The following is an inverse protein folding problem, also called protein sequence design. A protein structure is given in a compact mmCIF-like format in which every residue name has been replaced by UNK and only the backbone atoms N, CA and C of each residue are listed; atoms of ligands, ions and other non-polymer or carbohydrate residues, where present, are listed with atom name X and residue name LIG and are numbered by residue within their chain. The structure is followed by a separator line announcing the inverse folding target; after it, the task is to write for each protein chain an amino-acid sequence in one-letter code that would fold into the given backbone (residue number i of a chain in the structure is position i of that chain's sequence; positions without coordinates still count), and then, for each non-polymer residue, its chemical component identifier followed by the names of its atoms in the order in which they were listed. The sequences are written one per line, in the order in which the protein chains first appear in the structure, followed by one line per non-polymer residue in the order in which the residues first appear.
data_IF_331151151198
#
_entry.id   IF_331151151198
#
_cell.length_a   1.000
_cell.length_b   1.000
_cell.length_c   1.000
_cell.angle_alpha   90.00
_cell.angle_beta   90.00
_cell.angle_gamma   90.00
#
_symmetry.space_group_name_H-M   'P 1'
#
loop_
_entity.id
_entity.type
_entity.pdbx_description
1 polymer ?
#
# COMPACT_ATOMS: atom_id res chain seq x y z
N UNK A 1 -41.70 2.77 -2.10
CA UNK A 1 -40.47 2.72 -1.33
C UNK A 1 -39.72 1.75 -2.14
N UNK A 2 -38.97 2.45 -2.93
CA UNK A 2 -37.96 2.08 -3.58
C UNK A 2 -36.96 1.53 -2.72
N UNK A 3 -36.38 0.09 -2.78
CA UNK A 3 -35.48 -0.31 -2.40
C UNK A 3 -34.10 0.13 -3.15
N UNK A 4 -33.09 1.23 -2.61
CA UNK A 4 -31.79 0.78 -3.42
C UNK A 4 -31.30 -0.43 -3.44
N UNK A 5 -30.75 -0.88 -4.14
CA UNK A 5 -29.81 -1.76 -4.57
C UNK A 5 -28.10 -1.66 -4.44
N UNK A 6 -28.10 -1.63 -3.78
CA UNK A 6 -26.39 -1.67 -3.37
C UNK A 6 -25.62 -1.88 -4.23
N UNK A 7 -25.00 -1.35 -5.25
CA UNK A 7 -24.72 -2.51 -6.60
C UNK A 7 -23.38 -2.49 -6.02
N UNK A 8 -23.33 -3.67 -5.01
CA UNK A 8 -22.26 -4.77 -4.78
C UNK A 8 -20.98 -4.76 -5.80
N UNK A 9 -20.20 -3.79 -6.05
CA UNK A 9 -18.62 -4.61 -7.06
C UNK A 9 -18.63 -5.52 -7.01
N UNK A 10 -18.96 -6.41 -8.37
CA UNK A 10 -18.17 -7.60 -8.26
C UNK A 10 -17.10 -8.48 -7.68
N UNK A 11 -16.71 -8.59 -6.87
CA UNK A 11 -15.21 -8.99 -6.44
C UNK A 11 -15.02 -9.44 -7.79
N UNK A 12 -13.59 -9.45 -8.46
CA UNK A 12 -13.57 -10.37 -9.81
C UNK A 12 -12.84 -11.28 -9.19
N UNK A 13 -13.51 -12.44 -8.11
CA UNK A 13 -13.12 -13.37 -8.20
C UNK A 13 -12.36 -14.34 -9.33
N UNK A 14 -11.08 -14.61 -9.18
CA UNK A 14 -10.57 -15.15 -10.57
C UNK A 14 -10.76 -17.08 -10.41
N UNK A 15 -11.24 -17.51 -12.01
CA UNK A 15 -11.70 -18.54 -11.46
C UNK A 15 -10.74 -19.50 -12.20
N UNK A 16 -9.33 -19.05 -12.28
CA UNK A 16 -8.38 -19.81 -12.47
C UNK A 16 -6.95 -19.32 -11.72
N UNK A 17 -6.03 -20.09 -12.30
CA UNK A 17 -4.82 -19.88 -10.90
C UNK A 17 -3.74 -18.98 -11.83
N UNK A 18 -3.23 -18.33 -10.92
CA UNK A 18 -2.05 -17.19 -11.66
C UNK A 18 -0.73 -17.99 -11.82
N UNK A 19 0.28 -17.75 -12.82
CA UNK A 19 1.01 -18.26 -13.15
C UNK A 19 2.52 -17.00 -12.48
N UNK A 20 1.93 -16.23 -11.52
CA UNK A 20 2.74 -15.32 -11.34
C UNK A 20 4.25 -15.83 -11.51
N UNK A 21 4.73 -16.59 -10.93
CA UNK A 21 6.22 -17.21 -11.06
C UNK A 21 6.49 -17.25 -12.58
N UNK A 22 6.60 -16.97 -13.29
CA UNK A 22 6.75 -16.71 -14.87
C UNK A 22 7.53 -15.51 -14.58
N UNK A 23 6.66 -14.62 -14.17
CA UNK A 23 7.56 -12.77 -14.04
C UNK A 23 8.45 -12.75 -13.28
N UNK A 24 9.13 -14.09 -12.05
CA UNK A 24 9.94 -13.81 -11.05
C UNK A 24 10.85 -12.77 -11.61
N UNK A 25 11.70 -13.28 -12.79
CA UNK A 25 13.12 -12.62 -12.96
C UNK A 25 12.58 -11.07 -13.61
N UNK A 26 11.76 -10.66 -13.82
CA UNK A 26 11.27 -9.72 -14.28
C UNK A 26 11.72 -8.12 -13.37
N UNK A 27 12.57 -7.44 -13.94
CA UNK A 27 13.34 -6.66 -12.91
C UNK A 27 12.66 -4.81 -13.79
N UNK A 28 12.91 -3.95 -12.77
CA UNK A 28 13.03 -2.61 -12.91
C UNK A 28 13.73 -1.71 -12.79
N UNK A 29 14.31 -0.96 -13.46
CA UNK A 29 15.20 -0.03 -13.34
C UNK A 29 14.57 1.34 -13.86
N UNK A 30 14.13 2.39 -12.05
CA UNK A 30 13.34 3.60 -12.38
C UNK A 30 14.40 4.43 -13.00
N UNK A 31 15.53 4.32 -12.34
CA UNK A 31 16.85 5.52 -12.80
C UNK A 31 18.12 4.89 -12.81
N UNK A 32 18.74 5.73 -13.74
CA UNK A 32 19.99 5.17 -14.33
C UNK A 32 20.80 4.94 -13.62
N UNK A 33 21.29 5.02 -12.63
CA UNK A 33 22.28 5.52 -11.17
C UNK A 33 21.34 4.51 -10.23
N UNK A 34 20.62 3.81 -10.52
CA UNK A 34 20.49 2.23 -10.19
C UNK A 34 20.68 1.02 -10.85
N UNK A 35 21.03 0.06 -9.99
CA UNK A 35 20.63 -1.51 -11.04
C UNK A 35 19.70 -2.08 -10.87
N UNK A 36 19.41 -2.84 -11.76
CA UNK A 36 18.25 -3.46 -12.14
C UNK A 36 17.60 -4.60 -11.00
N UNK A 37 16.38 -3.82 -10.40
CA UNK A 37 15.99 -4.86 -9.58
C UNK A 37 14.91 -5.41 -9.60
N UNK A 38 14.62 -6.67 -8.62
CA UNK A 38 13.34 -7.40 -8.55
C UNK A 38 12.18 -7.12 -7.55
N UNK A 39 12.51 -6.18 -6.59
CA UNK A 39 11.68 -5.05 -5.45
C UNK A 39 10.75 -4.56 -6.39
N UNK A 40 9.36 -4.33 -5.82
CA UNK A 40 7.89 -4.18 -6.44
C UNK A 40 7.47 -2.38 -5.80
N UNK A 41 8.51 -1.93 -4.43
CA UNK A 41 8.69 -0.59 -4.26
C UNK A 41 10.31 0.33 -4.84
N UNK A 42 9.82 1.59 -4.88
CA UNK A 42 10.84 2.21 -5.08
C UNK A 42 10.19 3.80 -4.77
N UNK A 43 11.00 4.19 -3.98
CA UNK A 43 11.03 6.07 -3.14
C UNK A 43 11.82 6.67 -3.84
N UNK A 44 10.16 7.74 -5.48
CA UNK A 44 10.64 8.54 -5.99
C UNK A 44 11.54 9.57 -5.48
N UNK A 45 11.53 10.00 -3.94
CA UNK A 45 12.60 10.98 -3.17
C UNK A 45 13.67 10.52 -3.22
N UNK A 46 13.95 9.81 -3.81
CA UNK A 46 15.69 9.04 -4.01
C UNK A 46 15.77 8.95 -5.37
N UNK A 47 14.96 9.28 -6.19
CA UNK A 47 15.34 8.93 -7.68
C UNK A 47 15.64 10.49 -8.19
N UNK A 48 16.71 10.29 -9.03
CA UNK A 48 17.79 11.69 -9.67
C UNK A 48 17.12 11.02 -10.77
N UNK A 49 17.06 12.11 -12.08
CA UNK A 49 16.74 11.49 -13.24
C UNK A 49 16.04 10.47 -13.98
N UNK A 50 14.69 10.41 -13.33
CA UNK A 50 13.94 9.27 -13.67
C UNK A 50 13.56 8.70 -15.28
N UNK A 51 14.42 7.92 -15.51
CA UNK A 51 14.46 7.21 -16.73
C UNK A 51 13.95 5.87 -16.64
N UNK A 52 12.63 5.04 -16.50
CA UNK A 52 12.16 3.78 -16.21
C UNK A 52 12.40 2.78 -17.55
N UNK A 53 13.40 1.97 -16.71
CA UNK A 53 13.65 0.47 -17.55
C UNK A 53 13.17 -0.43 -16.74
N UNK A 54 12.40 -1.65 -18.19
CA UNK A 54 12.05 -3.24 -17.14
C UNK A 54 13.09 -4.12 -18.00
N UNK A 55 13.48 -5.04 -17.35
CA UNK A 55 14.13 -5.98 -17.69
C UNK A 55 13.35 -7.28 -17.61
N UNK A 56 12.95 -8.09 -19.31
CA UNK A 56 11.48 -8.43 -19.49
C UNK A 56 12.35 -10.14 -19.45
N UNK A 57 12.48 -10.73 -18.74
CA UNK A 57 12.89 -11.98 -18.31
C UNK A 57 11.44 -12.91 -17.71
N UNK A 58 10.83 -13.60 -18.81
CA UNK A 58 9.85 -14.58 -18.64
C UNK A 58 10.17 -15.91 -18.87
N UNK A 59 9.90 -16.45 -17.43
CA UNK A 59 10.34 -17.95 -17.24
C UNK A 59 9.35 -18.76 -18.05
N UNK A 60 9.57 -19.37 -19.10
CA UNK A 60 8.64 -19.70 -20.29
C UNK A 60 8.02 -21.23 -19.71
N UNK A 61 9.13 -21.94 -19.18
CA UNK A 61 8.96 -23.37 -18.54
C UNK A 61 7.61 -23.57 -17.42
N UNK A 62 7.56 -22.54 -16.63
CA UNK A 62 6.35 -22.24 -15.78
C UNK A 62 5.29 -22.21 -16.73
N UNK A 63 5.23 -21.60 -17.59
CA UNK A 63 3.65 -21.44 -18.46
C UNK A 63 3.47 -23.14 -18.99
N UNK A 64 4.58 -24.02 -19.55
CA UNK A 64 4.53 -24.70 -20.17
C UNK A 64 3.80 -26.28 -19.35
N UNK A 65 4.78 -26.17 -17.98
CA UNK A 65 4.54 -27.05 -16.94
C UNK A 65 3.09 -26.81 -16.57
N UNK A 66 2.34 -25.14 -16.63
CA UNK A 66 1.23 -25.36 -16.07
C UNK A 66 -0.21 -25.97 -17.03
N UNK A 67 0.36 -25.95 -18.14
CA UNK A 67 -0.46 -26.24 -19.33
C UNK A 67 -1.65 -25.74 -19.48
N UNK A 68 -2.35 -24.81 -18.67
CA UNK A 68 -3.45 -23.89 -18.88
C UNK A 68 -3.38 -23.02 -20.52
N UNK A 69 -2.46 -22.80 -20.93
CA UNK A 69 -2.18 -22.06 -22.23
C UNK A 69 -1.25 -22.12 -22.91
N UNK A 70 -1.40 -22.13 -24.15
CA UNK A 70 0.00 -22.19 -24.66
C UNK A 70 0.59 -20.49 -24.94
N UNK A 71 2.01 -20.65 -24.75
CA UNK A 71 2.76 -19.49 -25.08
C UNK A 71 2.79 -18.37 -26.14
N UNK A 72 2.64 -19.19 -27.30
CA UNK A 72 2.01 -18.29 -28.77
C UNK A 72 0.61 -17.13 -28.13
N UNK A 73 -0.02 -17.87 -27.47
CA UNK A 73 -1.38 -17.34 -27.17
C UNK A 73 -1.66 -16.37 -25.78
N UNK A 74 -0.42 -15.85 -25.70
CA UNK A 74 -0.33 -14.83 -24.88
C UNK A 74 0.22 -13.98 -25.26
N UNK A 75 0.31 -12.48 -24.64
CA UNK A 75 0.64 -11.13 -25.00
C UNK A 75 1.58 -10.94 -23.74
N UNK A 76 2.85 -10.15 -23.45
CA UNK A 76 3.17 -9.30 -22.13
C UNK A 76 2.99 -8.28 -22.87
N UNK A 77 2.97 -7.69 -21.84
CA UNK A 77 2.11 -6.09 -22.08
C UNK A 77 2.64 -5.40 -20.64
N UNK A 78 2.92 -4.19 -20.78
CA UNK A 78 3.16 -3.04 -19.26
C UNK A 78 2.18 -2.16 -19.63
N UNK A 79 1.70 -1.69 -18.32
CA UNK A 79 0.77 -0.48 -18.32
C UNK A 79 0.91 0.22 -17.10
N UNK A 80 1.21 1.52 -17.32
CA UNK A 80 1.50 2.42 -16.44
C UNK A 80 -0.11 2.93 -15.76
N UNK A 81 -0.02 3.48 -14.81
CA UNK A 81 -1.43 3.61 -14.17
C UNK A 81 -0.70 5.21 -12.88
N UNK A 82 -1.00 6.39 -13.38
CA UNK A 82 -0.56 7.27 -12.24
C UNK A 82 -1.65 7.79 -11.26
N UNK A 83 -1.99 7.34 -10.12
CA UNK A 83 -3.21 7.78 -8.99
C UNK A 83 -3.12 8.91 -8.93
N UNK A 84 -2.27 9.99 -8.86
CA UNK A 84 -2.72 11.71 -8.95
C UNK A 84 -3.62 12.12 -9.80
N UNK A 85 -3.30 11.81 -11.24
CA UNK A 85 -3.55 12.36 -12.55
C UNK A 85 -4.81 11.03 -12.93
N UNK A 86 -5.19 9.91 -12.37
CA UNK A 86 -6.18 9.81 -12.65
C UNK A 86 -5.84 8.77 -14.03
N UNK A 87 -4.79 8.72 -14.45
CA UNK A 87 -4.22 8.39 -15.73
C UNK A 87 -3.94 6.49 -15.52
N UNK A 88 -4.02 6.17 -17.05
CA UNK A 88 -3.65 4.39 -17.08
C UNK A 88 -3.81 4.26 -18.58
N UNK A 89 -2.23 3.87 -18.84
CA UNK A 89 -1.87 3.75 -20.19
C UNK A 89 -1.08 2.42 -20.68
N UNK A 90 -1.57 1.37 -20.96
CA UNK A 90 -1.03 0.47 -21.99
C UNK A 90 0.44 1.10 -22.79
N UNK A 91 1.65 0.34 -22.56
CA UNK A 91 2.73 1.36 -23.28
C UNK A 91 3.54 -0.21 -23.90
N UNK A 92 2.85 -1.14 -23.32
CA UNK A 92 4.03 -1.84 -24.32
C UNK A 92 3.64 -3.16 -24.19
N UNK A 93 3.48 -3.25 -25.95
CA UNK A 93 2.88 -4.85 -25.83
C UNK A 93 3.66 -5.61 -27.09
N UNK A 94 3.79 -6.93 -26.42
CA UNK A 94 4.81 -8.12 -27.41
C UNK A 94 4.17 -9.35 -27.35
N UNK A 95 4.47 -10.25 -27.88
CA UNK A 95 4.49 -11.58 -27.76
C UNK A 95 5.87 -11.86 -26.37
N UNK A 96 5.25 -12.56 -25.85
CA UNK A 96 6.92 -12.79 -24.90
C UNK A 96 7.75 -13.32 -25.39
N UNK A 97 7.59 -14.33 -26.79
CA UNK A 97 9.33 -14.47 -27.23
C UNK A 97 9.79 -13.40 -28.03
N UNK A 98 8.95 -12.51 -28.56
CA UNK A 98 9.73 -11.50 -29.52
C UNK A 98 9.83 -9.95 -28.23
N UNK A 99 9.67 -10.33 -26.73
CA UNK A 99 10.03 -9.61 -25.87
C UNK A 99 11.96 -9.03 -25.89
N UNK A 100 12.09 -7.95 -25.99
CA UNK A 100 13.36 -7.36 -25.63
C UNK A 100 13.38 -7.99 -24.60
N UNK A 101 15.19 -8.02 -24.23
CA UNK A 101 15.45 -8.26 -22.91
C UNK A 101 15.43 -7.19 -22.07
N UNK A 102 15.71 -5.76 -22.34
CA UNK A 102 15.83 -4.46 -21.68
C UNK A 102 14.63 -3.73 -22.53
N UNK A 103 13.75 -2.83 -21.77
CA UNK A 103 13.09 -2.18 -22.26
C UNK A 103 12.89 -0.71 -21.93
N UNK A 104 13.08 0.09 -22.25
CA UNK A 104 13.30 1.59 -21.94
C UNK A 104 11.86 2.28 -22.32
N UNK A 105 11.19 2.99 -21.03
CA UNK A 105 10.01 3.27 -21.16
C UNK A 105 10.25 4.85 -22.23
N UNK A 106 9.29 5.03 -23.05
CA UNK A 106 9.92 6.52 -24.29
C UNK A 106 9.57 7.74 -23.32
N UNK A 107 10.26 8.61 -24.09
CA UNK A 107 10.60 10.18 -23.14
C UNK A 107 9.13 10.44 -23.16
N UNK A 108 8.42 10.48 -24.51
CA UNK A 108 7.01 11.26 -24.54
C UNK A 108 5.89 10.34 -23.77
N UNK A 109 6.08 9.06 -23.51
CA UNK A 109 4.86 7.69 -22.87
C UNK A 109 5.70 8.58 -21.14
N UNK A 110 6.70 9.19 -20.84
CA UNK A 110 7.55 9.38 -19.55
C UNK A 110 6.74 9.95 -18.75
N UNK A 111 6.75 11.23 -19.78
CA UNK A 111 6.44 12.90 -19.95
C UNK A 111 5.46 13.28 -19.35
N UNK A 112 4.19 12.09 -19.69
CA UNK A 112 3.11 11.95 -19.61
C UNK A 112 2.66 11.60 -17.67
N UNK A 113 3.40 10.79 -17.32
CA UNK A 113 2.82 10.31 -15.83
C UNK A 113 3.92 11.47 -15.14
N UNK A 114 3.38 11.23 -13.35
CA UNK A 114 4.03 11.74 -12.79
C UNK A 114 5.00 11.12 -11.33
N UNK A 115 5.78 10.76 -11.86
CA UNK A 115 6.84 9.46 -11.36
C UNK A 115 7.66 10.36 -10.04
N UNK A 116 7.49 11.76 -9.61
CA UNK A 116 7.56 12.36 -8.55
C UNK A 116 6.36 12.12 -7.47
N UNK A 117 5.05 11.85 -7.92
CA UNK A 117 3.95 11.83 -7.11
C UNK A 117 3.43 10.35 -7.05
N UNK A 118 3.37 9.65 -7.51
CA UNK A 118 3.08 8.06 -7.50
C UNK A 118 2.84 7.58 -8.98
N UNK A 119 3.32 6.52 -9.32
CA UNK A 119 2.98 5.72 -10.59
C UNK A 119 3.07 3.94 -10.57
N UNK A 120 2.18 3.60 -10.42
CA UNK A 120 2.33 2.09 -10.38
C UNK A 120 2.60 1.25 -11.85
N UNK A 121 3.01 0.54 -12.48
CA UNK A 121 3.76 0.02 -13.52
C UNK A 121 2.94 -1.80 -13.18
N UNK A 122 2.38 -2.06 -14.11
CA UNK A 122 1.75 -3.48 -14.25
C UNK A 122 2.79 -4.40 -15.49
N UNK A 123 3.58 -5.12 -15.19
CA UNK A 123 3.79 -6.09 -16.03
C UNK A 123 2.98 -7.30 -16.00
N UNK A 124 2.50 -7.51 -17.56
CA UNK A 124 1.62 -8.60 -17.18
C UNK A 124 1.63 -9.89 -18.17
N UNK A 125 1.42 -10.85 -18.25
CA UNK A 125 1.13 -12.04 -18.99
C UNK A 125 -0.62 -12.08 -19.60
N UNK A 126 -1.14 -11.79 -21.01
CA UNK A 126 -2.46 -11.46 -20.64
C UNK A 126 -2.71 -12.66 -21.84
N UNK A 127 -3.80 -12.56 -22.05
CA UNK A 127 -4.90 -13.68 -23.26
C UNK A 127 -4.78 -12.98 -24.52
N UNK A 128 -4.53 -13.01 -25.67
CA UNK A 128 -4.32 -12.07 -27.11
C UNK A 128 -5.60 -12.50 -27.50
N UNK A 129 -6.64 -13.28 -27.26
CA UNK A 129 -8.11 -13.42 -28.09
C UNK A 129 -9.17 -14.53 -27.41
N UNK A 130 -9.87 -14.20 -27.67
CA UNK A 130 -11.27 -14.89 -27.01
C UNK A 130 -10.70 -16.41 -27.23
N UNK A 131 -11.14 -17.11 -26.34
CA UNK A 131 -11.16 -18.29 -26.39
C UNK A 131 -12.42 -19.11 -25.71
N UNK A 132 -12.91 -20.50 -25.72
CA UNK A 132 -14.11 -20.86 -25.74
C UNK A 132 -13.90 -21.08 -23.79
N UNK A 133 -14.94 -20.75 -23.30
CA UNK A 133 -14.92 -20.71 -21.75
C UNK A 133 -14.65 -22.38 -21.27
N UNK A 134 -13.41 -22.33 -20.74
CA UNK A 134 -12.91 -23.72 -19.78
C UNK A 134 -12.90 -22.97 -18.46
N UNK A 135 -13.51 -24.57 -17.52
CA UNK A 135 -13.44 -24.39 -16.46
C UNK A 135 -12.01 -24.20 -15.44
N UNK A 136 -11.29 -23.14 -15.16
CA UNK A 136 -10.35 -23.51 -14.48
C UNK A 136 -9.48 -22.67 -15.18
N UNK A 137 -9.69 -22.06 -16.77
CA UNK A 137 -8.76 -21.40 -17.93
C UNK A 137 -9.46 -19.86 -18.19
N UNK A 138 -8.05 -18.96 -18.64
CA UNK A 138 -8.28 -17.27 -18.43
C UNK A 138 -9.12 -18.08 -20.62
N UNK A 139 -10.28 -17.34 -20.83
CA UNK A 139 -11.04 -17.16 -21.82
C UNK A 139 -11.50 -15.70 -22.57
N UNK A 140 -11.12 -14.94 -22.24
CA UNK A 140 -11.24 -13.45 -22.49
C UNK A 140 -10.25 -12.71 -22.94
N UNK A 141 -9.96 -12.41 -24.10
CA UNK A 141 -9.02 -11.17 -24.55
C UNK A 141 -8.61 -10.32 -23.60
N UNK A 142 -7.57 -10.35 -23.09
CA UNK A 142 -6.84 -9.01 -21.60
C UNK A 142 -7.19 -9.65 -20.64
N UNK A 143 -8.09 -11.22 -20.66
CA UNK A 143 -7.41 -11.85 -19.09
C UNK A 143 -5.99 -12.34 -18.73
N UNK A 144 -5.65 -11.18 -17.23
CA UNK A 144 -3.89 -11.72 -17.01
C UNK A 144 -3.92 -12.77 -16.57
N UNK A 145 -2.91 -14.01 -16.87
CA UNK A 145 -2.87 -15.11 -16.52
C UNK A 145 -1.37 -14.68 -15.12
N UNK A 146 -0.26 -13.99 -15.42
CA UNK A 146 0.63 -13.72 -15.06
C UNK A 146 0.80 -11.92 -14.42
N UNK A 147 1.07 -11.75 -13.28
CA UNK A 147 0.93 -10.08 -13.60
C UNK A 147 2.18 -9.73 -11.89
N UNK A 148 2.93 -8.66 -12.32
CA UNK A 148 3.91 -8.25 -11.39
C UNK A 148 3.47 -6.73 -11.30
N UNK A 149 3.58 -6.07 -10.30
CA UNK A 149 3.29 -4.54 -10.18
C UNK A 149 4.28 -3.84 -9.21
N UNK A 150 4.90 -2.67 -9.88
CA UNK A 150 6.21 -2.13 -9.08
C UNK A 150 5.63 -0.40 -9.30
N UNK A 151 5.55 -0.15 -7.91
CA UNK A 151 5.23 1.01 -7.17
C UNK A 151 6.39 2.13 -6.96
N UNK A 152 6.34 3.42 -8.07
CA UNK A 152 7.56 4.37 -7.30
C UNK A 152 6.57 5.32 -7.00
N UNK A 153 6.69 5.75 -6.15
CA UNK A 153 6.01 6.69 -5.21
C UNK A 153 6.80 6.80 -4.03
N UNK A 154 7.14 8.46 -3.98
CA UNK A 154 8.11 9.26 -3.26
C UNK A 154 7.63 8.67 -1.72
N UNK A 155 8.89 8.46 -0.61
CA UNK A 155 8.28 7.81 0.74
C UNK A 155 7.45 9.26 1.04
N UNK A 156 6.24 9.13 0.95
CA UNK A 156 5.56 9.69 1.86
C UNK A 156 6.21 9.61 3.14
N UNK A 157 5.77 10.22 4.29
CA UNK A 157 5.89 10.09 5.49
C UNK A 157 4.92 9.15 5.90
N UNK A 158 4.99 7.77 6.24
CA UNK A 158 4.17 6.78 5.74
C UNK A 158 2.40 6.74 5.47
N UNK A 159 1.90 6.56 4.51
CA UNK A 159 0.81 6.77 3.99
C UNK A 159 0.16 7.48 5.56
N UNK A 160 -0.27 8.77 5.61
CA UNK A 160 -0.52 9.70 6.62
C UNK A 160 -1.93 9.20 6.30
N UNK A 161 -2.18 8.76 7.53
CA UNK A 161 -3.94 7.86 7.91
C UNK A 161 -4.77 8.94 7.65
N UNK A 162 -5.81 8.73 6.70
CA UNK A 162 -6.56 10.15 6.67
C UNK A 162 -7.38 11.08 7.72
N UNK A 163 -6.39 11.93 7.27
CA UNK A 163 -6.50 13.28 8.78
C UNK A 163 -8.18 14.05 8.15
N UNK A 164 -8.70 14.45 8.85
CA UNK A 164 -10.32 15.19 8.52
C UNK A 164 -9.96 16.46 9.52
N UNK A 165 -10.47 17.47 9.37
CA UNK A 165 -10.31 18.65 9.49
C UNK A 165 -11.72 18.96 10.44
N UNK A 166 -11.85 18.60 11.04
CA UNK A 166 -13.40 19.09 12.18
C UNK A 166 -13.52 19.94 13.10
N UNK A 167 -14.97 20.82 12.89
CA UNK A 167 -15.09 22.20 13.81
C UNK A 167 -15.77 21.18 15.49
N UNK A 168 -15.22 22.19 16.35
CA UNK A 168 -16.36 21.77 17.75
C UNK A 168 -17.12 21.36 17.43
N UNK A 169 -18.28 21.76 17.21
CA UNK A 169 -19.58 21.38 16.89
C UNK A 169 -19.56 19.53 16.05
N UNK A 170 -18.65 19.39 15.08
CA UNK A 170 -18.64 17.97 14.78
C UNK A 170 -18.17 16.75 16.03
N UNK A 171 -17.76 17.27 16.76
CA UNK A 171 -16.65 16.55 17.81
C UNK A 171 -18.30 16.11 18.82
N UNK A 172 -19.12 17.23 18.80
CA UNK A 172 -19.75 17.65 19.93
C UNK A 172 -21.51 16.75 19.13
N UNK A 173 -21.35 16.56 17.85
CA UNK A 173 -22.37 16.30 17.01
C UNK A 173 -22.11 14.26 17.06
N UNK A 174 -20.87 14.02 17.63
CA UNK A 174 -20.49 12.81 18.09
C UNK A 174 -20.63 12.39 19.47
N UNK A 175 -21.33 13.03 19.98
CA UNK A 175 -21.17 12.90 21.51
C UNK A 175 -19.80 13.30 22.33
N UNK A 176 -18.58 13.61 21.74
CA UNK A 176 -17.28 13.45 21.96
C UNK A 176 -17.25 15.16 22.59
N UNK A 177 -16.74 15.55 23.42
CA UNK A 177 -15.96 16.56 24.07
C UNK A 177 -15.96 17.98 23.50
N UNK A 178 -16.08 19.04 23.37
CA UNK A 178 -16.33 20.63 22.61
C UNK A 178 -14.78 20.54 22.50
N UNK A 179 -13.82 20.31 23.28
CA UNK A 179 -12.74 20.90 23.18
C UNK A 179 -11.21 19.65 23.02
N UNK A 180 -12.13 18.50 22.37
CA UNK A 180 -11.12 16.99 21.86
C UNK A 180 -10.60 17.76 20.73
N UNK A 181 -8.86 17.61 21.17
CA UNK A 181 -7.88 17.82 20.36
C UNK A 181 -7.97 16.82 18.76
N UNK A 182 -7.82 15.59 19.11
CA UNK A 182 -8.06 15.21 17.84
C UNK A 182 -9.37 13.50 18.59
N UNK A 183 -9.77 12.84 17.22
CA UNK A 183 -10.54 11.78 17.50
C UNK A 183 -9.31 10.29 16.16
N UNK A 184 -9.72 9.26 16.59
CA UNK A 184 -9.21 8.11 15.97
C UNK A 184 -10.53 7.21 15.50
N UNK A 185 -11.14 7.87 14.55
CA UNK A 185 -12.74 7.13 13.95
C UNK A 185 -12.16 5.73 13.33
N UNK A 186 -12.18 4.62 14.09
CA UNK A 186 -12.37 3.30 13.22
C UNK A 186 -13.59 2.52 12.79
N UNK A 187 -13.81 2.80 11.23
CA UNK A 187 -14.70 2.46 10.52
C UNK A 187 -14.89 0.88 10.20
N UNK A 188 -13.46 0.70 10.12
CA UNK A 188 -13.46 -1.17 10.67
C UNK A 188 -13.30 -2.11 11.36
N UNK A 189 -14.02 -2.96 12.02
CA UNK A 189 -13.83 -3.25 13.21
C UNK A 189 -12.97 -4.69 13.10
N UNK A 190 -12.93 -5.20 11.60
CA UNK A 190 -12.31 -6.17 11.51
C UNK A 190 -10.15 -5.11 10.49
N UNK A 191 -9.35 -5.08 11.53
CA UNK A 191 -7.95 -4.47 11.21
C UNK A 191 -7.12 -5.57 10.81
N UNK A 192 -7.13 -6.90 10.59
CA UNK A 192 -6.50 -7.88 9.80
C UNK A 192 -6.94 -8.10 8.52
N UNK A 193 -7.72 -7.54 8.19
CA UNK A 193 -8.05 -7.93 6.48
C UNK A 193 -6.61 -6.10 5.92
N UNK A 194 -6.36 -6.82 4.47
CA UNK A 194 -6.26 -6.22 3.34
C UNK A 194 -6.90 -4.68 3.18
N UNK A 195 -6.71 -4.07 3.15
CA UNK A 195 -6.86 -2.09 2.69
C UNK A 195 -6.76 -1.79 1.51
N UNK A 196 -7.22 -2.09 0.63
CA UNK A 196 -6.85 -0.92 -0.34
C UNK A 196 -6.34 0.61 -0.39
N UNK A 197 -7.44 1.13 0.18
CA UNK A 197 -7.19 2.55 1.41
C UNK A 197 -7.44 2.62 2.43
N UNK A 198 -6.11 2.63 3.55
CA UNK A 198 -6.32 2.76 4.90
C UNK A 198 -7.65 3.77 5.18
N UNK A 199 -8.36 4.66 4.36
CA UNK A 199 -9.28 5.23 5.54
C UNK A 199 -10.60 4.32 4.80
N UNK A 200 -10.55 3.38 4.89
CA UNK A 200 -11.76 2.28 4.80
C UNK A 200 -11.91 1.42 5.87
N UNK A 201 -10.19 2.03 6.95
CA UNK A 201 -10.13 0.96 8.00
C UNK A 201 -10.27 1.72 9.45
N UNK A 202 -9.85 2.85 9.20
CA UNK A 202 -9.65 4.09 10.17
C UNK A 202 -9.67 5.61 9.47
N UNK A 203 -9.81 6.57 10.21
CA UNK A 203 -9.75 8.12 9.99
C UNK A 203 -9.34 8.61 11.29
N UNK A 204 -8.20 9.81 11.30
CA UNK A 204 -8.26 10.74 12.14
C UNK A 204 -8.95 11.81 11.96
N UNK A 205 -9.72 12.56 12.65
CA UNK A 205 -10.30 13.63 12.99
C UNK A 205 -9.64 14.68 14.48
N UNK A 206 -8.78 15.82 13.59
CA UNK A 206 -8.26 16.98 13.95
C UNK A 206 -9.13 18.01 14.31
N UNK A 207 -9.22 18.66 15.53
CA UNK A 207 -9.79 19.82 15.49
C UNK A 207 -9.16 21.06 14.72
N UNK A 208 -9.78 21.78 13.58
CA UNK A 208 -9.87 22.96 13.22
C UNK A 208 -8.53 23.38 12.72
N UNK A 209 -8.88 24.42 14.42
CA UNK A 209 -7.10 24.57 14.74
C UNK A 209 -6.12 23.79 14.84
N UNK A 210 -6.06 23.09 15.76
CA UNK A 210 -4.89 21.81 15.49
C UNK A 210 -4.39 21.31 14.05
N UNK A 211 -5.31 21.45 13.24
CA UNK A 211 -5.11 20.75 11.94
C UNK A 211 -4.56 21.44 11.46
N UNK A 212 -4.56 22.86 11.52
CA UNK A 212 -4.60 24.09 10.81
C UNK A 212 -3.12 24.77 11.29
N UNK A 213 -2.80 24.31 12.66
CA UNK A 213 -1.34 25.00 13.40
C UNK A 213 -0.12 23.76 12.92
N UNK A 214 -0.63 22.34 12.78
CA UNK A 214 0.11 21.10 12.09
C UNK A 214 0.00 21.27 10.55
N UNK A 215 -0.65 21.79 9.99
CA UNK A 215 -0.37 21.92 8.38
C UNK A 215 0.49 23.08 8.37
N UNK A 216 0.47 23.95 8.88
CA UNK A 216 1.15 25.54 8.66
C UNK A 216 3.12 25.19 9.29
N UNK A 217 3.11 24.28 10.02
CA UNK A 217 4.18 23.03 10.66
C UNK A 217 4.43 22.59 9.95
N UNK A 218 4.23 21.28 9.32
CA UNK A 218 4.36 20.33 8.32
C UNK A 218 5.86 20.54 8.02
N UNK A 219 6.77 20.96 7.86
CA UNK A 219 7.90 20.74 7.11
C UNK A 219 8.89 21.37 8.82
N UNK A 220 8.49 21.76 10.25
CA UNK A 220 9.04 22.33 10.94
C UNK A 220 9.08 21.13 11.85
N UNK A 221 10.30 21.16 12.68
CA UNK A 221 10.84 20.01 13.39
C UNK A 221 9.62 19.23 14.59
N UNK A 222 8.66 20.61 14.94
CA UNK A 222 7.65 20.44 16.44
C UNK A 222 6.52 20.01 15.15
N UNK A 223 6.34 20.48 14.11
CA UNK A 223 5.07 19.81 13.17
C UNK A 223 5.05 18.00 13.36
N UNK A 224 5.81 17.75 12.29
CA UNK A 224 6.64 16.35 12.20
C UNK A 224 6.78 15.34 13.73
N UNK A 225 7.21 16.34 15.15
CA UNK A 225 7.04 15.72 16.28
C UNK A 225 5.66 15.39 17.07
N UNK A 226 4.65 16.74 16.67
CA UNK A 226 2.81 16.25 17.21
C UNK A 226 2.46 14.90 16.34
N UNK A 227 3.12 15.18 15.37
CA UNK A 227 2.49 14.26 14.44
C UNK A 227 3.27 12.56 14.58
N UNK A 228 4.63 12.77 14.97
CA UNK A 228 5.35 11.58 15.48
C UNK A 228 4.01 10.55 16.44
N UNK A 229 4.19 11.94 17.54
CA UNK A 229 2.74 11.74 18.88
C UNK A 229 1.22 10.68 18.14
N UNK A 230 1.12 11.73 17.40
CA UNK A 230 -0.42 11.07 16.95
C UNK A 230 -0.33 9.50 16.28
N UNK A 231 0.80 9.23 15.57
CA UNK A 231 1.10 7.93 14.97
C UNK A 231 1.26 6.96 15.89
N UNK A 232 1.98 7.10 17.11
CA UNK A 232 2.20 6.89 18.31
C UNK A 232 0.56 5.89 18.74
N UNK A 233 -0.51 6.71 18.93
CA UNK A 233 -1.61 6.79 19.40
C UNK A 233 -2.20 5.37 18.36
N UNK A 234 -2.15 5.82 17.31
CA UNK A 234 -2.91 5.15 16.19
C UNK A 234 -2.17 3.19 16.09
N UNK A 235 -0.58 3.77 15.82
CA UNK A 235 -0.07 2.11 15.79
C UNK A 235 -0.35 1.20 17.25
N UNK A 236 -0.67 2.21 18.30
CA UNK A 236 -0.91 1.04 19.66
C UNK A 236 -2.44 1.12 19.38
N UNK A 237 -3.15 1.79 18.77
CA UNK A 237 -5.09 1.15 18.83
C UNK A 237 -5.30 -0.03 17.82
N UNK A 238 -4.52 0.51 16.73
CA UNK A 238 -4.58 -0.63 15.85
C UNK A 238 -3.85 -1.87 15.96
N UNK A 239 -2.39 -1.85 16.91
CA UNK A 239 -2.13 -3.73 17.24
C UNK A 239 -2.79 -3.90 18.69
N UNK A 240 -3.47 -3.16 19.44
CA UNK A 240 -4.25 -3.34 20.56
C UNK A 240 -5.78 -4.27 20.26
N UNK A 241 -6.30 -3.29 19.23
CA UNK A 241 -7.63 -3.62 18.64
C UNK A 241 -7.75 -4.83 18.22
N UNK A 242 -6.61 -4.76 17.43
CA UNK A 242 -6.43 -5.95 15.70
C UNK A 242 -5.91 -7.20 17.03
N UNK A 243 -5.02 -7.16 16.93
CA UNK A 243 -4.44 -8.41 17.86
C UNK A 243 -5.60 -8.87 19.06
N UNK A 244 -6.62 -8.08 19.57
CA UNK A 244 -7.67 -8.42 20.40
C UNK A 244 -9.13 -9.08 19.98
N UNK A 245 -9.16 -8.56 18.78
CA UNK A 245 -10.42 -8.93 17.66
C UNK A 245 -9.68 -10.29 17.26
N UNK A 246 -7.98 -10.74 16.60
CA UNK A 246 -7.74 -11.87 16.20
C UNK A 246 -7.79 -13.03 17.06
N UNK A 247 -8.13 -14.20 16.83
CA UNK A 247 -7.70 -15.42 17.57
C UNK A 247 -6.37 -15.93 18.12
N UNK A 248 -6.50 -16.19 19.31
CA UNK A 248 -4.81 -16.56 19.84
C UNK A 248 -3.90 -16.95 18.95
N UNK A 249 -4.37 -18.21 18.01
CA UNK A 249 -3.54 -19.14 17.53
C UNK A 249 -2.89 -18.56 15.82
N UNK A 250 -3.97 -17.86 15.56
CA UNK A 250 -4.01 -16.79 14.23
C UNK A 250 -2.95 -16.31 14.03
N UNK A 251 -2.47 -15.93 13.05
CA UNK A 251 -1.30 -14.86 12.27
C UNK A 251 -2.53 -14.05 11.65
N UNK A 252 -1.83 -13.01 11.78
CA UNK A 252 -2.16 -11.79 11.20
C UNK A 252 -2.03 -11.87 9.45
N UNK A 253 -3.16 -11.23 8.71
CA UNK A 253 -3.12 -11.11 7.41
C UNK A 253 -1.83 -10.67 7.00
N UNK A 254 -1.10 -11.21 6.17
CA UNK A 254 0.13 -10.37 5.65
C UNK A 254 0.03 -9.30 4.72
N UNK A 255 0.50 -8.20 5.12
CA UNK A 255 0.70 -7.32 4.12
C UNK A 255 -0.83 -6.25 4.53
N UNK A 256 -1.98 -6.83 5.65
CA UNK A 256 -2.55 -6.19 5.98
C UNK A 256 -2.22 -4.75 7.53
N UNK A 257 -3.38 -3.89 7.57
CA UNK A 257 -3.19 -2.56 8.22
C UNK A 257 -2.63 -3.79 9.78
N UNK A 258 -2.93 -4.27 10.34
CA UNK A 258 -2.16 -5.06 11.87
C UNK A 258 -1.07 -5.40 11.26
N UNK A 259 -0.91 -6.58 10.50
CA UNK A 259 0.47 -7.17 9.98
C UNK A 259 1.43 -5.93 10.18
N UNK A 260 1.21 -4.90 9.23
CA UNK A 260 2.10 -3.80 8.91
C UNK A 260 2.26 -2.88 10.15
N UNK A 261 1.31 -2.62 11.01
CA UNK A 261 1.34 -2.54 12.28
C UNK A 261 2.60 -3.02 13.32
N UNK A 262 2.36 -3.99 13.25
CA UNK A 262 2.85 -5.10 14.15
C UNK A 262 4.67 -5.77 13.92
N UNK A 263 4.82 -5.27 12.12
CA UNK A 263 6.05 -5.47 11.98
C UNK A 263 7.02 -4.53 12.01
N UNK A 264 5.96 -3.36 11.80
CA UNK A 264 6.97 -2.06 12.51
C UNK A 264 7.08 -1.91 13.89
N UNK A 265 6.21 -2.48 15.02
CA UNK A 265 6.68 -2.27 16.23
C UNK A 265 7.66 -3.35 16.74
N UNK A 266 7.68 -4.30 16.00
CA UNK A 266 8.72 -5.66 16.06
C UNK A 266 10.17 -5.45 15.50
N UNK A 267 10.42 -4.61 14.10
CA UNK A 267 11.08 -4.16 13.35
C UNK A 267 12.34 -3.42 14.56
N UNK A 268 10.86 -2.25 15.52
CA UNK A 268 11.69 -0.91 15.93
C UNK A 268 12.51 -1.86 16.92
N UNK A 269 11.51 -2.98 18.14
CA UNK A 269 12.07 -3.28 19.79
C UNK A 269 12.09 -4.44 19.09
N UNK A 270 12.57 -5.46 18.52
CA UNK A 270 12.53 -6.59 19.02
C UNK A 270 11.50 -7.71 19.25
N UNK A 271 10.68 -6.77 20.13
CA UNK A 271 9.02 -7.60 20.16
C UNK A 271 9.11 -8.65 19.62
N UNK A 272 8.40 -9.83 19.99
CA UNK A 272 8.16 -11.10 19.44
C UNK A 272 6.58 -10.82 19.24
N UNK A 273 5.69 -11.32 18.36
CA UNK A 273 4.26 -11.20 18.52
C UNK A 273 3.50 -11.68 19.75
N UNK A 274 4.34 -12.77 20.32
CA UNK A 274 3.71 -13.60 21.74
C UNK A 274 3.61 -12.48 22.39
N UNK A 275 4.96 -11.71 22.72
CA UNK A 275 5.30 -10.65 23.61
C UNK A 275 3.97 -9.57 23.44
N UNK A 276 3.71 -8.74 22.35
CA UNK A 276 2.45 -7.74 21.90
C UNK A 276 1.59 -8.47 22.35
N UNK A 277 0.89 -9.73 22.26
CA UNK A 277 -0.46 -10.54 22.78
C UNK A 277 -0.39 -10.54 24.00
N UNK A 278 0.57 -10.71 24.84
CA UNK A 278 0.50 -11.12 26.44
C UNK A 278 -0.01 -9.78 27.03
N UNK A 279 0.94 -8.52 26.42
CA UNK A 279 0.37 -7.06 26.98
C UNK A 279 -1.02 -6.79 26.46
N UNK A 280 -1.79 -7.20 25.09
CA UNK A 280 -3.08 -7.05 25.03
C UNK A 280 -4.13 -7.95 25.80
N UNK A 281 -3.91 -9.23 26.42
CA UNK A 281 -4.40 -10.15 27.20
C UNK A 281 -4.69 -9.50 27.88
N UNK A 282 -3.32 -8.89 28.90
CA UNK A 282 -3.37 -8.10 29.94
C UNK A 282 -4.45 -6.58 30.47
N UNK A 283 -4.64 -6.44 29.13
CA UNK A 283 -5.58 -5.47 28.73
C UNK A 283 -4.60 -4.07 28.96
N UNK A 284 -2.82 -4.24 28.78
CA UNK A 284 -2.18 -3.21 29.16
C UNK A 284 -1.86 -2.11 27.96
N UNK A 285 -2.49 -1.47 27.52
CA UNK A 285 -2.42 -0.35 26.29
C UNK A 285 -1.20 0.68 26.37
N UNK A 286 -0.64 0.52 27.77
CA UNK A 286 0.09 1.60 28.37
C UNK A 286 1.81 0.81 27.48
N UNK A 287 1.60 -0.43 27.97
CA UNK A 287 2.62 -1.45 27.50
C UNK A 287 2.42 -1.33 25.99
N UNK A 288 1.21 -1.07 25.28
CA UNK A 288 1.16 -1.02 23.67
C UNK A 288 1.79 0.17 22.66
N UNK A 289 1.22 1.35 24.01
CA UNK A 289 2.00 3.01 23.35
C UNK A 289 3.04 2.65 23.79
N UNK A 290 3.89 2.32 24.83
CA UNK A 290 5.28 2.56 24.64
C UNK A 290 6.71 1.66 23.66
N UNK A 291 5.64 1.03 22.91
CA UNK A 291 6.00 -0.16 21.74
C UNK A 291 6.27 0.76 20.69
N UNK A 292 5.00 1.42 20.75
CA UNK A 292 4.65 1.90 19.25
C UNK A 292 5.34 3.57 19.84
N UNK A 293 5.65 3.95 20.94
CA UNK A 293 6.13 5.35 21.05
C UNK A 293 8.09 4.88 20.35
N UNK A 294 8.52 3.79 20.54
CA UNK A 294 10.10 3.68 19.96
C UNK A 294 10.09 3.19 18.97
N UNK A 295 8.71 2.78 17.77
CA UNK A 295 8.45 2.29 16.25
C UNK A 295 8.46 3.73 15.53
N UNK A 296 8.01 5.15 16.05
CA UNK A 296 7.85 5.71 15.66
C UNK A 296 8.79 6.99 16.22
N UNK A 297 10.07 6.73 16.80
CA UNK A 297 10.77 7.50 17.05
C UNK A 297 11.08 8.83 18.31
N UNK A 298 9.50 8.71 18.96
CA UNK A 298 9.10 9.37 19.53
C UNK A 298 9.78 10.48 20.35
N UNK A 299 10.86 9.48 21.08
CA UNK A 299 11.87 10.41 21.44
C UNK A 299 12.84 11.31 21.14
N UNK A 300 13.10 10.90 20.10
CA UNK A 300 13.97 12.57 19.34
C UNK A 300 12.82 13.52 18.87
N UNK A 301 11.72 12.97 18.90
CA UNK A 301 10.67 14.01 18.38
C UNK A 301 10.41 14.66 19.70
N UNK A 302 10.30 14.44 20.96
CA UNK A 302 10.32 15.51 21.94
C UNK A 302 11.51 15.80 22.55
N UNK A 303 12.74 15.50 22.53
CA UNK A 303 13.98 15.95 21.96
C UNK A 303 14.05 17.26 21.53
N UNK A 304 13.67 17.32 20.27
CA UNK A 304 13.70 18.11 19.54
C UNK A 304 12.76 19.22 19.55
N UNK A 305 11.61 18.98 20.21
CA UNK A 305 10.35 20.18 20.71
C UNK A 305 10.93 20.64 21.92
N UNK A 306 11.66 20.00 22.99
CA UNK A 306 12.35 20.24 24.04
C UNK A 306 13.36 21.18 23.87
N UNK A 307 14.50 21.13 22.88
CA UNK A 307 15.65 22.16 22.61
C UNK A 307 15.57 23.53 22.35
N UNK A 308 14.19 24.29 22.05
CA UNK A 308 13.52 25.60 21.64
C UNK A 308 13.18 26.09 22.25
N UNK A 309 13.24 26.03 23.86
CA UNK A 309 12.79 26.79 25.13
C UNK A 309 14.67 26.67 25.92
#
# INVERSE_FOLDING_TARGET
MRRNRVRTESRIVRPFPSLDECLADVQFRPSPDRDFDGSTSFDASQLNDIRPEFRLKVDRSAIEVAGTVAPSDLSLVIRLADLGLHRSELIFHSAPDAAPEAWTVPPDVRRRFSWKTGVEATVALVLREDRRPRSGQPFLKGHWVARKDFSVRPRSSPRRFPIERWTADDFVKRELPKDTAYWIDFISEDLDQRFDDPGDALRVCLRADVYDALAAAEDTDHGRGVMSLILTEILAEIVFRGLRALEPSAHPERGGLLDTAIERVTRATGASLEALRRHVEEGDVASIRAFAQAATEARRSIVKIARRH
#
